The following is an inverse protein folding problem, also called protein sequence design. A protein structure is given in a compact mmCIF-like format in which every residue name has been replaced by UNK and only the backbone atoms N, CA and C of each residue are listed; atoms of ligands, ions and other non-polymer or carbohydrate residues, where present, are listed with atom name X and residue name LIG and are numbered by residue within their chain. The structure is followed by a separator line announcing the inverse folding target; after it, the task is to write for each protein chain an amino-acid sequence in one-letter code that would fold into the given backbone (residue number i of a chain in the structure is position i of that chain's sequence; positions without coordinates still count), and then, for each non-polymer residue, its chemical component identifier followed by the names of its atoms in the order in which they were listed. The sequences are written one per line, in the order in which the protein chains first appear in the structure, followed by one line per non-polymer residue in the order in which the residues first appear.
data_IF_286798960634
#
_entry.id   IF_286798960634
#
_cell.length_a   1.000
_cell.length_b   1.000
_cell.length_c   1.000
_cell.angle_alpha   90.00
_cell.angle_beta   90.00
_cell.angle_gamma   90.00
#
_symmetry.space_group_name_H-M   'P 1'
#
loop_
_entity.id
_entity.type
_entity.pdbx_description
1 polymer ?
#
# COMPACT_ATOMS: atom_id res chain seq x y z
N UNK A 1 1.96 -0.54 6.85
CA UNK A 1 2.06 0.14 5.20
C UNK A 1 0.89 0.55 4.42
N UNK A 2 0.14 -0.38 4.59
CA UNK A 2 -1.73 0.30 3.73
C UNK A 2 -1.53 1.69 4.12
N UNK A 3 -1.56 2.10 5.75
CA UNK A 3 -2.47 3.43 6.39
C UNK A 3 -0.97 4.40 5.58
N UNK A 4 0.35 3.97 5.85
CA UNK A 4 1.31 5.01 5.11
C UNK A 4 0.97 5.40 4.01
N UNK A 5 0.57 4.45 3.09
CA UNK A 5 0.34 4.70 1.37
C UNK A 5 -0.82 5.53 1.70
N UNK A 6 -1.64 5.21 2.15
CA UNK A 6 -3.09 6.03 1.91
C UNK A 6 -2.68 7.54 2.44
N UNK A 7 -1.87 7.73 3.81
CA UNK A 7 -1.21 8.95 3.89
C UNK A 7 -0.10 10.27 2.70
N UNK A 8 -0.05 9.36 2.38
CA UNK A 8 1.25 9.93 1.40
C UNK A 8 1.06 10.05 -0.10
N UNK A 9 -0.48 9.59 -0.37
CA UNK A 9 -1.02 10.42 -1.90
C UNK A 9 -2.17 11.04 -1.22
N UNK A 10 -2.55 10.97 -0.11
CA UNK A 10 -3.79 12.03 0.34
C UNK A 10 -3.82 12.76 1.18
N UNK A 11 -3.87 14.64 1.06
CA UNK A 11 -4.05 15.65 2.18
C UNK A 11 -5.44 15.36 2.89
N UNK A 12 -6.18 14.85 2.60
CA UNK A 12 -7.71 15.05 3.70
C UNK A 12 -8.06 13.69 4.24
N UNK A 13 -8.62 13.91 4.92
CA UNK A 13 -8.73 12.92 5.97
C UNK A 13 -9.99 11.44 5.19
N UNK A 14 -10.73 12.35 4.52
CA UNK A 14 -11.67 11.14 3.57
C UNK A 14 -10.78 10.54 2.34
N UNK A 15 -10.23 11.03 1.88
CA UNK A 15 -9.53 10.44 0.96
C UNK A 15 -8.17 9.33 0.75
N UNK A 16 -7.84 9.84 2.17
CA UNK A 16 -7.04 9.01 2.82
C UNK A 16 -7.82 7.67 3.51
N UNK A 17 -9.20 7.99 4.16
CA UNK A 17 -9.81 6.51 4.20
C UNK A 17 -10.33 5.90 2.84
N UNK A 18 -10.57 6.70 2.29
CA UNK A 18 -10.95 6.12 0.68
C UNK A 18 -9.96 5.15 0.34
N UNK A 19 -8.35 5.70 0.45
CA UNK A 19 -7.24 5.06 -0.77
C UNK A 19 -7.61 3.32 0.88
N UNK A 20 -6.73 3.60 2.16
CA UNK A 20 -7.27 2.84 2.99
C UNK A 20 -8.24 1.84 2.75
N UNK A 21 -9.53 1.78 2.28
CA UNK A 21 -10.44 1.06 2.08
C UNK A 21 -10.50 0.67 0.91
N UNK A 22 -9.66 0.91 -0.31
CA UNK A 22 -9.95 0.42 -1.36
C UNK A 22 -8.72 -0.88 -1.58
N UNK A 23 -7.61 -0.28 -0.67
CA UNK A 23 -6.14 -1.33 -0.31
C UNK A 23 -6.90 -2.75 0.82
N UNK A 24 -6.87 -1.99 1.76
CA UNK A 24 -7.53 -3.44 2.58
C UNK A 24 -9.10 -4.19 2.17
N UNK A 25 -9.17 -4.29 1.04
CA UNK A 25 -10.51 -4.80 0.44
C UNK A 25 -9.81 -5.48 -0.42
N UNK A 26 -8.37 -5.43 -1.04
CA UNK A 26 -7.80 -6.61 -1.69
C UNK A 26 -7.33 -8.19 -0.85
N UNK A 27 -7.41 -7.37 0.91
CA UNK A 27 -6.56 -8.17 1.70
C UNK A 27 -8.32 -8.55 2.86
N UNK A 28 -9.49 -8.58 2.22
CA UNK A 28 -10.50 -9.16 2.74
C UNK A 28 -10.80 -10.72 3.09
N UNK A 29 -10.15 -11.21 1.84
CA UNK A 29 -10.37 -12.89 2.17
C UNK A 29 -8.60 -13.61 3.33
N UNK A 30 -8.26 -12.47 3.54
CA UNK A 30 -7.40 -13.39 4.18
C UNK A 30 -7.94 -13.36 6.22
N UNK A 31 -9.42 -12.70 6.36
CA UNK A 31 -9.95 -12.36 7.16
C UNK A 31 -9.53 -11.57 8.32
N UNK A 32 -8.36 -10.43 7.88
CA UNK A 32 -8.20 -10.06 8.63
C UNK A 32 -9.17 -8.26 8.84
N UNK A 33 -9.67 -8.11 9.69
CA UNK A 33 -9.92 -6.81 10.12
C UNK A 33 -9.52 -5.26 10.22
N UNK A 34 -8.80 -5.08 9.19
CA UNK A 34 -7.82 -3.68 9.35
C UNK A 34 -8.23 -2.76 9.47
N UNK A 35 -7.51 -1.59 10.24
CA UNK A 35 -8.14 -0.64 10.50
C UNK A 35 -6.84 0.67 9.99
N UNK A 36 -6.95 1.74 9.87
CA UNK A 36 -6.44 2.80 9.37
C UNK A 36 -5.84 3.62 10.57
N UNK A 37 -4.85 3.55 10.70
CA UNK A 37 -3.49 3.84 11.52
C UNK A 37 -3.49 5.90 11.47
N UNK A 38 -2.90 6.26 12.50
CA UNK A 38 -2.85 7.57 12.31
C UNK A 38 -1.47 7.74 11.32
N UNK A 39 -1.54 8.78 11.15
CA UNK A 39 -0.23 9.29 10.41
C UNK A 39 1.10 9.50 11.39
N UNK A 40 0.96 9.79 12.62
CA UNK A 40 1.55 9.86 13.77
C UNK A 40 2.25 8.42 13.95
N UNK A 41 1.47 6.83 13.62
CA UNK A 41 1.76 5.76 13.44
C UNK A 41 2.59 4.86 12.39
N UNK A 42 2.73 5.89 11.48
CA UNK A 42 3.19 5.69 10.01
C UNK A 42 4.39 6.15 9.94
N UNK A 43 5.57 6.04 11.26
CA UNK A 43 6.98 6.09 10.43
C UNK A 43 7.65 5.45 9.72
N UNK A 44 8.78 6.78 9.47
CA UNK A 44 9.67 4.93 8.10
C UNK A 44 9.99 3.96 9.33
N UNK A 45 10.51 3.84 10.58
CA UNK A 45 10.85 2.99 11.12
C UNK A 45 10.08 1.70 11.16
N UNK A 46 8.55 1.84 11.40
CA UNK A 46 7.41 1.08 11.69
C UNK A 46 6.99 0.61 10.21
N UNK A 47 7.59 1.47 9.05
CA UNK A 47 7.39 0.91 7.52
C UNK A 47 8.34 0.12 7.51
N UNK A 48 9.53 0.09 7.77
CA UNK A 48 10.91 -0.77 7.36
C UNK A 48 10.51 -1.89 7.86
N UNK A 49 10.42 -1.92 9.29
CA UNK A 49 10.15 -3.26 10.50
C UNK A 49 8.65 -3.83 9.68
N UNK A 50 7.89 -3.51 9.22
CA UNK A 50 6.73 -3.74 8.64
C UNK A 50 7.33 -4.71 7.16
N UNK A 51 8.13 -4.06 6.57
CA UNK A 51 8.25 -4.70 4.88
C UNK A 51 9.02 -5.92 5.22
N UNK A 52 10.41 -5.36 6.31
CA UNK A 52 11.33 -6.64 6.92
C UNK A 52 10.35 -8.08 7.37
N UNK A 53 9.49 -7.88 7.97
CA UNK A 53 8.15 -9.08 8.20
C UNK A 53 7.63 -9.75 7.26
N UNK A 54 7.09 -8.41 6.36
CA UNK A 54 6.53 -9.17 4.97
C UNK A 54 7.46 -9.78 4.33
N UNK A 55 9.07 -9.49 4.06
CA UNK A 55 9.56 -10.18 3.28
C UNK A 55 9.88 -11.44 3.71
N UNK A 56 9.55 -12.13 4.94
CA UNK A 56 9.44 -13.42 5.48
C UNK A 56 8.09 -14.33 5.00
N UNK A 57 6.92 -13.15 4.53
CA UNK A 57 6.23 -14.16 3.88
C UNK A 57 6.25 -14.99 2.48
N UNK A 58 4.94 -15.91 2.37
CA UNK A 58 5.50 -16.29 1.31
C UNK A 58 5.05 -15.43 -0.35
N UNK A 59 5.68 -15.90 -1.30
CA UNK A 59 5.35 -14.47 -2.31
C UNK A 59 4.23 -14.41 -3.09
N UNK A 60 3.23 -15.57 -2.78
CA UNK A 60 1.67 -15.01 -3.10
C UNK A 60 0.88 -13.99 -2.16
N UNK A 61 1.27 -14.71 -0.88
CA UNK A 61 1.00 -12.82 0.26
C UNK A 61 1.33 -11.52 -0.07
N UNK A 62 2.76 -11.80 -0.75
CA UNK A 62 3.53 -10.26 -0.83
C UNK A 62 3.24 -10.02 -2.12
N UNK A 63 2.76 -10.71 -2.94
CA UNK A 63 2.24 -10.04 -4.35
C UNK A 63 0.66 -9.10 -3.88
N UNK A 64 -0.22 -10.04 -3.04
CA UNK A 64 -1.47 -9.87 -2.67
C UNK A 64 -1.73 -8.31 -1.86
N UNK A 65 -0.12 -8.17 -1.21
CA UNK A 65 -0.11 -6.76 -0.34
C UNK A 65 0.31 -5.94 -1.08
N UNK A 66 1.32 -5.98 -2.38
CA UNK A 66 1.57 -5.27 -3.59
C UNK A 66 0.26 -4.64 -4.24
N UNK A 67 -0.22 -5.86 -4.73
CA UNK A 67 -1.62 -5.24 -5.08
C UNK A 67 -2.84 -4.21 -4.35
N UNK A 68 -2.94 -4.46 -2.95
CA UNK A 68 -3.49 -3.61 -2.03
C UNK A 68 -2.35 -2.48 -1.99
N UNK A 69 -1.56 -2.43 -2.32
CA UNK A 69 -0.34 -0.97 -2.05
C UNK A 69 -0.92 0.04 -3.43
N UNK A 70 -1.11 -0.66 -4.55
CA UNK A 70 -1.47 -0.17 -6.20
C UNK A 70 -3.01 0.20 -6.00
N UNK A 71 -3.83 -0.64 -5.14
CA UNK A 71 -5.12 -0.22 -5.26
C UNK A 71 -5.50 1.12 -4.26
N UNK A 72 -4.56 0.97 -3.21
CA UNK A 72 -4.17 2.35 -2.44
C UNK A 72 -4.14 3.47 -2.97
N UNK A 73 -3.03 3.90 -3.48
CA UNK A 73 -2.61 4.77 -4.27
C UNK A 73 -3.14 5.43 -5.50
N UNK A 74 -3.81 4.48 -6.64
CA UNK A 74 -4.55 4.72 -7.20
C UNK A 74 -6.25 4.94 -7.07
N UNK A 75 -6.68 5.22 -5.54
CA UNK A 75 -7.81 4.69 -5.61
C UNK A 75 -8.63 6.25 -5.88
N UNK A 76 -8.04 7.64 -5.97
CA UNK A 76 -8.71 8.67 -6.65
C UNK A 76 -8.81 8.42 -8.18
N UNK A 77 -8.40 7.09 -8.46
CA UNK A 77 -8.50 6.96 -10.13
C UNK A 77 -6.85 7.43 -11.02
N UNK A 78 -6.23 7.61 -10.34
CA UNK A 78 -5.04 8.53 -11.02
C UNK A 78 -4.22 8.18 -10.37
N UNK A 79 -2.88 8.10 -10.91
CA UNK A 79 -1.72 6.90 -10.19
C UNK A 79 0.00 8.51 -10.76
N UNK A 80 -0.26 8.86 -9.62
CA UNK A 80 0.89 9.99 -10.22
C UNK A 80 2.49 9.28 -9.95
N UNK A 81 3.09 9.77 -10.66
CA UNK A 81 4.70 9.44 -10.95
C UNK A 81 5.17 9.07 -9.50
N UNK A 82 5.22 10.33 -8.09
CA UNK A 82 5.22 9.69 -7.25
C UNK A 82 5.01 8.70 -6.71
N UNK A 83 3.78 8.40 -6.67
CA UNK A 83 2.88 7.33 -6.42
C UNK A 83 3.50 5.76 -6.56
N UNK A 84 3.42 6.08 -8.27
CA UNK A 84 4.77 5.02 -8.71
C UNK A 84 5.74 4.72 -8.42
N UNK A 85 6.44 5.55 -8.01
CA UNK A 85 7.58 5.55 -7.44
C UNK A 85 8.34 4.96 -6.22
N UNK A 86 6.91 5.13 -5.33
CA UNK A 86 6.87 4.90 -4.29
C UNK A 86 6.21 3.26 -4.26
N UNK A 87 5.31 2.89 -4.55
CA UNK A 87 5.23 1.39 -4.68
C UNK A 87 6.04 0.15 -5.45
N UNK A 88 7.08 1.28 -6.68
CA UNK A 88 8.16 0.47 -7.02
C UNK A 88 9.23 0.23 -6.32
N UNK A 89 9.44 1.05 -5.20
CA UNK A 89 10.70 1.22 -4.35
C UNK A 89 9.89 -0.37 -3.37
N UNK A 90 8.99 -0.18 -2.72
CA UNK A 90 8.07 -1.54 -2.00
C UNK A 90 8.15 -2.58 -2.74
N UNK A 91 7.57 -2.37 -4.08
CA UNK A 91 7.52 -3.87 -4.90
C UNK A 91 8.87 -4.72 -4.69
N UNK A 92 10.11 -3.74 -5.37
CA UNK A 92 11.63 -4.36 -5.13
C UNK A 92 12.06 -4.86 -3.81
N UNK A 93 12.09 -3.99 -2.54
CA UNK A 93 11.75 -4.23 -1.42
C UNK A 93 11.39 -5.97 -1.29
N UNK A 94 10.17 -6.25 -1.85
CA UNK A 94 9.51 -7.37 -1.13
C UNK A 94 9.87 -8.52 -2.26
N UNK A 95 10.37 -8.34 -3.29
CA UNK A 95 10.90 -9.20 -4.53
C UNK A 95 9.52 -9.45 -5.35
N UNK A 96 9.14 -9.17 -5.79
CA UNK A 96 7.36 -8.74 -6.31
C UNK A 96 7.51 -7.65 -7.48
N UNK A 97 6.99 -7.95 -8.27
CA UNK A 97 6.71 -7.44 -9.95
C UNK A 97 5.60 -6.21 -9.45
N UNK A 98 5.88 -4.89 -9.72
CA UNK A 98 4.81 -4.27 -10.24
C UNK A 98 3.48 -4.66 -11.01
N UNK A 99 2.09 -4.32 -10.47
CA UNK A 99 0.75 -4.83 -11.10
C UNK A 99 0.61 -3.47 -12.39
N UNK A 100 0.57 -4.55 -13.57
CA UNK A 100 0.35 -3.30 -14.93
C UNK A 100 -0.51 -2.68 -14.79
N UNK A 101 -1.58 -2.35 -14.12
CA UNK A 101 -2.84 -1.48 -14.03
C UNK A 101 -2.17 -0.15 -13.36
N UNK A 102 -0.92 -0.25 -12.86
CA UNK A 102 -0.39 1.31 -12.61
C UNK A 102 0.59 1.78 -13.94
N UNK A 103 -0.53 2.38 -14.54
CA UNK A 103 0.45 3.20 -15.56
C UNK A 103 0.30 4.96 -15.03
N UNK A 104 1.87 5.27 -14.77
CA UNK A 104 1.81 7.05 -14.39
C UNK A 104 1.14 7.67 -15.75
N UNK A 105 0.10 8.77 -15.18
CA UNK A 105 -0.13 9.13 -15.94
C UNK A 105 0.73 10.61 -15.94
#
# INVERSE_FOLDING_TARGET
ILSGFAHVGHEDTASTEHAFRQGAACLKELGKNLKLLPYSECTLGEMDAAVAELAQATAPLRMKVVNALAHTVGADGEVTIQEAELLRAFADMLDCPIPPFVQSS
#
